data_IF_490425055585
#
_entry.id   IF_490425055585
#
_cell.length_a   1.000
_cell.length_b   1.000
_cell.length_c   1.000
_cell.angle_alpha   90.00
_cell.angle_beta   90.00
_cell.angle_gamma   90.00
#
_symmetry.space_group_name_H-M   'P 1'
#
loop_
_entity.id
_entity.type
_entity.pdbx_description
1 polymer ?
#
# COMPACT_ATOMS: atom_id res chain seq x y z
N UNK A 1 5.26 10.06 -20.13
CA UNK A 1 4.33 9.85 -18.85
C UNK A 1 4.32 9.28 -18.33
N UNK A 2 4.30 9.48 -17.05
CA UNK A 2 4.18 8.68 -15.92
C UNK A 2 2.75 7.36 -16.09
N UNK A 3 3.08 6.76 -16.29
CA UNK A 3 1.33 5.54 -16.57
C UNK A 3 1.01 5.46 -15.45
N UNK A 4 0.22 6.58 -14.87
CA UNK A 4 -0.93 5.99 -13.82
C UNK A 4 -2.37 5.84 -14.41
N UNK A 5 -2.69 4.59 -13.65
CA UNK A 5 -3.78 4.41 -13.83
C UNK A 5 -4.85 4.42 -12.91
N UNK A 6 -5.99 4.82 -12.84
CA UNK A 6 -7.24 4.72 -12.00
C UNK A 6 -8.18 4.10 -12.19
N UNK A 7 -8.11 3.38 -10.94
CA UNK A 7 -9.05 2.06 -11.50
C UNK A 7 -10.79 3.18 -10.31
N UNK A 8 -11.59 2.63 -10.50
CA UNK A 8 -12.68 3.09 -10.27
C UNK A 8 -13.29 1.97 -8.80
N UNK A 9 -13.75 1.93 -8.24
CA UNK A 9 -14.55 1.21 -7.15
C UNK A 9 -15.73 1.82 -6.88
N UNK A 10 -16.37 0.80 -5.63
CA UNK A 10 -17.37 0.82 -5.07
C UNK A 10 -16.96 2.05 -3.83
N UNK A 11 -15.85 1.54 -3.17
CA UNK A 11 -15.44 2.74 -2.44
C UNK A 11 -14.06 3.67 -2.50
N UNK A 12 -14.11 3.78 -3.50
CA UNK A 12 -12.98 4.76 -4.07
C UNK A 12 -12.42 4.43 -4.99
N UNK A 13 -11.15 5.56 -5.72
CA UNK A 13 -10.38 5.26 -6.61
C UNK A 13 -9.30 4.94 -6.48
N UNK A 14 -8.95 3.71 -7.00
CA UNK A 14 -7.25 3.25 -6.68
C UNK A 14 -6.56 3.96 -7.84
N UNK A 15 -5.32 4.05 -6.92
CA UNK A 15 -3.93 4.88 -8.13
C UNK A 15 -3.06 3.53 -8.12
N UNK A 16 -2.72 3.31 -9.24
CA UNK A 16 -1.70 2.02 -9.93
C UNK A 16 -1.35 3.57 -10.83
N UNK A 17 0.27 3.44 -10.46
CA UNK A 17 1.69 4.26 -10.68
C UNK A 17 2.55 3.24 -10.70
N UNK A 18 3.08 3.02 -12.19
CA UNK A 18 4.13 2.14 -12.49
C UNK A 18 5.37 2.79 -12.21
N UNK A 19 5.61 4.47 -12.73
CA UNK A 19 6.78 5.05 -11.91
C UNK A 19 6.73 5.48 -10.44
N UNK A 20 7.14 4.79 -9.85
CA UNK A 20 7.70 4.81 -8.19
C UNK A 20 9.06 5.62 -8.12
N UNK A 21 8.99 6.35 -6.84
CA UNK A 21 10.67 6.94 -6.74
C UNK A 21 11.46 6.04 -6.03
N UNK A 22 11.05 4.41 -5.81
CA UNK A 22 11.97 3.31 -5.16
C UNK A 22 11.68 2.16 -6.02
N UNK A 23 12.51 1.00 -6.24
CA UNK A 23 11.88 -0.17 -6.81
C UNK A 23 10.70 -0.87 -5.87
N UNK A 24 9.79 -1.14 -6.40
CA UNK A 24 8.78 -2.21 -5.99
C UNK A 24 8.99 -3.76 -5.86
N UNK A 25 8.85 -4.21 -5.14
CA UNK A 25 9.16 -5.63 -5.01
C UNK A 25 8.30 -6.20 -6.02
N UNK A 26 6.94 -5.94 -5.81
CA UNK A 26 6.16 -6.66 -6.94
C UNK A 26 5.40 -5.13 -7.70
N UNK A 27 5.79 -5.68 -9.02
CA UNK A 27 5.42 -4.17 -9.85
C UNK A 27 4.01 -3.86 -9.81
N UNK A 28 3.31 -2.80 -9.74
CA UNK A 28 2.24 -2.25 -9.67
C UNK A 28 1.34 -2.54 -10.81
N UNK A 29 0.64 -2.99 -10.70
CA UNK A 29 -0.30 -3.76 -11.95
C UNK A 29 -1.77 -4.23 -12.08
N UNK A 30 -2.64 -4.26 -12.57
CA UNK A 30 -4.54 -4.48 -12.55
C UNK A 30 -4.38 -6.09 -13.14
N UNK A 31 -4.76 -6.80 -12.72
CA UNK A 31 -5.16 -8.18 -13.42
C UNK A 31 -6.29 -8.50 -13.96
N UNK A 32 -6.70 -8.13 -14.87
CA UNK A 32 -8.13 -9.00 -15.40
C UNK A 32 -8.86 -10.45 -15.38
N UNK A 33 -9.59 -10.40 -14.74
CA UNK A 33 -10.74 -12.13 -14.80
C UNK A 33 -10.85 -12.16 -16.43
N UNK A 34 -11.35 -13.84 -16.68
CA UNK A 34 -12.00 -13.72 -18.14
C UNK A 34 -13.23 -12.71 -18.58
N UNK A 35 -13.78 -12.21 -17.59
CA UNK A 35 -15.07 -11.02 -17.78
C UNK A 35 -14.67 -10.08 -17.94
N UNK A 36 -13.34 -9.53 -17.85
CA UNK A 36 -12.34 -8.02 -17.89
C UNK A 36 -12.79 -7.38 -16.10
N UNK A 37 -12.94 -7.77 -15.56
CA UNK A 37 -13.65 -7.44 -13.93
C UNK A 37 -12.08 -7.32 -13.17
N UNK A 38 -11.59 -6.70 -13.06
CA UNK A 38 -10.43 -6.24 -12.00
C UNK A 38 -10.40 -7.65 -11.03
N UNK A 39 -9.80 -8.96 -10.94
CA UNK A 39 -9.35 -9.56 -10.27
C UNK A 39 -8.45 -9.89 -8.87
N UNK A 40 -7.04 -9.08 -9.29
CA UNK A 40 -6.21 -8.63 -8.44
C UNK A 40 -5.34 -6.98 -8.87
N UNK A 41 -5.27 -6.44 -7.54
CA UNK A 41 -5.01 -4.83 -8.02
C UNK A 41 -3.68 -5.12 -6.90
N UNK A 42 -2.24 -5.02 -7.89
CA UNK A 42 -0.81 -4.66 -6.87
C UNK A 42 -1.08 -2.40 -7.34
N UNK A 43 -0.95 -2.17 -5.33
CA UNK A 43 -0.20 -0.83 -5.89
C UNK A 43 0.74 -0.43 -4.26
N UNK A 44 1.45 0.70 -4.94
CA UNK A 44 2.49 1.01 -4.60
C UNK A 44 2.11 3.05 -4.24
N UNK A 45 0.69 3.04 -3.94
CA UNK A 45 0.28 4.59 -4.32
C UNK A 45 -0.80 4.77 -4.11
N UNK A 46 -1.35 3.72 -3.13
CA UNK A 46 -2.86 3.88 -2.54
C UNK A 46 -2.89 3.44 -0.98
N UNK A 47 -3.21 4.00 -0.34
CA UNK A 47 -4.03 2.70 0.99
C UNK A 47 -5.27 2.83 1.19
N UNK A 48 -5.50 1.54 2.07
CA UNK A 48 -6.71 1.16 2.13
C UNK A 48 -7.55 1.39 3.93
N UNK A 49 -8.64 2.00 3.71
CA UNK A 49 -8.96 2.11 4.81
C UNK A 49 -9.95 1.49 5.49
N UNK A 50 -10.05 -0.10 6.50
CA UNK A 50 -11.22 -0.21 6.93
C UNK A 50 -11.86 -0.31 7.94
N UNK A 51 -13.06 -0.12 8.51
CA UNK A 51 -13.98 0.08 9.34
C UNK A 51 -14.80 -0.91 9.47
N UNK A 52 -14.47 -1.90 10.36
CA UNK A 52 -15.06 -3.47 10.66
C UNK A 52 -15.81 -3.07 12.19
N UNK A 53 -16.61 -3.93 12.57
CA UNK A 53 -16.35 -3.69 14.01
C UNK A 53 -16.13 -2.94 15.08
N UNK A 54 -16.30 -1.49 14.89
CA UNK A 54 -15.96 -0.81 15.84
C UNK A 54 -14.07 0.05 15.58
N UNK A 55 -13.46 -0.91 15.39
CA UNK A 55 -12.20 -0.95 14.98
C UNK A 55 -11.78 -0.46 13.39
N UNK A 56 -11.09 0.51 13.03
CA UNK A 56 -10.47 1.04 11.95
C UNK A 56 -8.95 0.77 11.96
N UNK A 57 -8.69 -0.51 10.48
CA UNK A 57 -7.41 -1.00 10.05
C UNK A 57 -6.82 -0.01 9.15
N UNK A 58 -5.63 0.01 8.59
CA UNK A 58 -4.87 0.69 8.12
C UNK A 58 -4.19 0.12 6.64
N UNK A 59 -4.35 -0.36 5.63
CA UNK A 59 -3.69 -1.31 4.93
C UNK A 59 -2.85 0.00 4.03
N UNK A 60 -1.41 -0.45 3.59
CA UNK A 60 -0.65 0.73 3.14
C UNK A 60 0.60 0.14 2.86
N UNK A 61 1.17 0.39 1.16
CA UNK A 61 2.26 0.43 1.44
C UNK A 61 3.18 0.91 2.22
N UNK A 62 4.28 -0.07 2.28
CA UNK A 62 5.26 -0.03 2.95
C UNK A 62 6.86 0.01 2.30
N UNK A 63 7.22 1.25 2.95
CA UNK A 63 8.59 1.46 2.38
C UNK A 63 10.12 0.85 3.28
N UNK A 64 10.49 -0.26 2.49
CA UNK A 64 11.39 -0.50 3.53
C UNK A 64 12.89 -0.23 2.82
N UNK A 65 13.56 -0.26 3.80
CA UNK A 65 14.75 0.13 3.82
C UNK A 65 16.30 -0.84 4.23
N UNK A 66 17.14 -1.73 3.89
CA UNK A 66 17.65 -2.68 4.11
C UNK A 66 18.66 -1.95 5.20
N UNK A 67 19.00 -2.52 6.10
CA UNK A 67 19.58 -2.31 7.40
C UNK A 67 20.99 -2.72 7.25
N UNK A 68 21.52 -3.45 6.43
CA UNK A 68 23.22 -3.81 6.09
C UNK A 68 23.56 -2.77 5.03
N UNK A 69 22.56 -2.26 3.90
CA UNK A 69 22.86 -1.58 2.40
C UNK A 69 21.96 -0.26 2.90
N UNK A 70 22.16 0.72 3.37
CA UNK A 70 20.91 1.74 3.57
C UNK A 70 20.37 2.11 1.76
N UNK A 71 21.61 2.50 1.53
CA UNK A 71 20.97 2.78 -0.27
C UNK A 71 20.13 1.58 -0.94
N UNK A 72 19.99 0.81 -0.40
CA UNK A 72 18.70 -0.35 -0.89
C UNK A 72 17.66 -0.23 -0.41
N UNK A 73 16.29 1.13 -0.85
CA UNK A 73 15.28 1.52 -0.67
C UNK A 73 14.98 0.30 -1.99
N UNK A 74 13.11 0.28 -0.94
CA UNK A 74 12.03 -0.96 -1.61
C UNK A 74 10.93 -0.19 -1.41
N UNK A 75 9.81 -0.32 -2.12
CA UNK A 75 8.50 -0.35 -1.70
C UNK A 75 7.98 -1.80 -1.86
N UNK A 76 7.46 -2.02 -0.46
CA UNK A 76 6.24 -3.44 -0.39
C UNK A 76 4.90 -2.91 -0.60
N UNK A 77 4.48 -3.59 -2.02
CA UNK A 77 3.07 -3.01 -2.09
C UNK A 77 1.84 -3.76 -1.43
N UNK A 78 0.78 -2.87 -1.75
CA UNK A 78 -0.61 -3.39 -0.97
C UNK A 78 -1.27 -4.16 -2.27
N UNK A 79 -1.25 -5.44 -1.73
CA UNK A 79 -2.33 -6.33 -2.79
C UNK A 79 -3.91 -6.43 -2.36
N UNK A 80 -4.46 -5.92 -3.31
CA UNK A 80 -6.24 -6.30 -3.51
C UNK A 80 -6.42 -7.37 -4.10
N UNK A 81 -7.76 -8.07 -3.30
CA UNK A 81 -7.90 -9.51 -4.59
C UNK A 81 -9.33 -9.70 -4.34
N UNK A 82 -9.97 -9.23 -5.34
CA UNK A 82 -11.89 -9.67 -5.49
C UNK A 82 -11.96 -11.37 -5.32
N UNK A 83 -12.69 -11.26 -4.84
CA UNK A 83 -12.98 -12.47 -4.56
C UNK A 83 -14.71 -12.78 -5.16
N UNK A 84 -14.56 -14.04 -5.85
CA UNK A 84 -16.39 -14.51 -6.15
C UNK A 84 -17.14 -14.25 -5.34
N UNK A 85 -17.28 -14.35 -4.05
CA UNK A 85 -17.94 -14.34 -2.85
C UNK A 85 -18.52 -13.02 -2.27
N UNK A 86 -18.03 -11.92 -3.39
CA UNK A 86 -17.85 -10.65 -2.91
C UNK A 86 -17.02 -9.76 -1.65
N UNK A 87 -16.02 -10.76 -1.61
CA UNK A 87 -14.70 -10.41 -0.43
C UNK A 87 -13.86 -9.64 -0.85
N UNK A 88 -12.80 -8.72 -0.53
CA UNK A 88 -11.74 -8.28 -0.35
C UNK A 88 -10.94 -8.63 0.27
N UNK A 89 -9.39 -9.68 0.14
CA UNK A 89 -8.35 -9.33 0.49
C UNK A 89 -7.94 -8.70 0.66
N UNK A 90 -7.23 -8.02 1.48
CA UNK A 90 -6.13 -7.15 1.51
C UNK A 90 -4.84 -7.19 2.24
N UNK A 91 -3.64 -7.92 1.73
CA UNK A 91 -2.32 -8.10 1.31
C UNK A 91 -1.31 -7.05 1.54
N UNK A 92 -0.26 -6.93 2.72
CA UNK A 92 0.47 -6.17 2.77
C UNK A 92 1.77 -7.31 3.19
N UNK A 93 2.85 -6.55 3.21
CA UNK A 93 4.21 -7.68 3.62
C UNK A 93 4.21 -8.48 5.33
N UNK A 94 3.35 -7.51 5.72
CA UNK A 94 3.00 -7.56 7.58
C UNK A 94 1.47 -8.42 8.15
N UNK A 95 0.87 -7.52 7.19
CA UNK A 95 -0.52 -8.40 7.48
C UNK A 95 -1.36 -8.94 6.27
N UNK A 96 -2.56 -8.91 6.34
CA UNK A 96 -3.89 -9.40 5.47
C UNK A 96 -4.95 -9.37 6.33
N UNK A 97 -5.93 -9.54 5.34
CA UNK A 97 -7.43 -9.47 6.11
C UNK A 97 -8.34 -9.74 4.99
N UNK A 98 -8.90 -9.94 5.08
CA UNK A 98 -10.93 -10.49 4.38
C UNK A 98 -11.50 -9.74 4.67
N UNK A 99 -12.59 -8.79 3.84
CA UNK A 99 -13.72 -7.75 4.55
C UNK A 99 -14.35 -8.41 3.19
N UNK A 100 -15.49 -8.06 3.75
CA UNK A 100 -16.77 -8.01 3.08
C UNK A 100 -17.44 -6.57 2.35
N UNK A 101 -17.40 -6.32 0.86
CA UNK A 101 -17.35 -5.55 0.81
C UNK A 101 -18.76 -4.19 0.84
N UNK A 102 -19.27 -5.42 1.13
CA UNK A 102 -20.93 -4.64 1.33
C UNK A 102 -21.44 -4.53 2.34
N UNK A 103 -20.42 -5.16 3.20
CA UNK A 103 -20.58 -4.90 5.05
C UNK A 103 -19.84 -3.87 5.54
N UNK A 104 -18.55 -3.75 5.27
CA UNK A 104 -17.47 -2.64 5.81
C UNK A 104 -17.50 -1.62 5.16
N UNK A 105 -17.33 -0.57 6.06
CA UNK A 105 -17.12 0.74 5.38
C UNK A 105 -15.59 0.84 5.26
N UNK A 106 -15.34 0.70 3.47
CA UNK A 106 -14.24 1.18 2.73
C UNK A 106 -13.89 2.41 2.42
N UNK A 107 -12.58 2.48 2.73
CA UNK A 107 -12.14 4.08 2.01
C UNK A 107 -10.63 4.24 1.09
N UNK A 108 -10.32 4.87 0.44
CA UNK A 108 -9.17 4.39 -0.21
C UNK A 108 -8.59 6.18 0.03
N UNK A 109 -7.12 6.46 -0.22
CA UNK A 109 -6.43 7.74 -0.05
C UNK A 109 -5.44 7.52 -0.77
N UNK A 110 -4.62 8.15 -0.52
CA UNK A 110 -3.10 8.27 -1.95
C UNK A 110 -2.05 7.80 -0.69
N UNK A 111 -1.11 7.14 -1.49
CA UNK A 111 0.38 7.07 -0.15
C UNK A 111 1.44 7.27 -1.23
N UNK A 112 2.14 8.04 -0.31
CA UNK A 112 3.34 8.32 -1.09
C UNK A 112 4.54 7.38 0.01
N UNK A 113 5.73 7.54 -1.30
CA UNK A 113 7.33 6.54 -0.46
C UNK A 113 8.02 7.87 -0.09
N UNK A 114 7.94 8.24 1.07
CA UNK A 114 8.44 9.11 1.81
C UNK A 114 9.13 8.69 3.06
N UNK A 115 10.36 8.68 3.68
CA UNK A 115 10.57 9.11 4.27
C UNK A 115 10.99 10.04 5.30
N UNK A 116 10.05 10.25 6.84
CA UNK A 116 9.96 11.43 7.64
C UNK A 116 11.40 11.34 7.87
N UNK A 117 11.75 12.60 8.07
CA UNK A 117 13.43 12.37 8.93
C UNK A 117 12.82 12.91 10.08
N UNK A 118 13.32 11.95 11.31
CA UNK A 118 13.19 12.32 12.49
C UNK A 118 14.14 13.29 12.54
N UNK A 119 13.60 14.54 13.49
CA UNK A 119 14.65 15.22 13.79
C UNK A 119 15.64 15.05 15.10
N UNK A 120 16.55 14.02 14.68
CA UNK A 120 17.61 13.40 15.18
C UNK A 120 18.52 14.68 15.41
N UNK A 121 18.33 14.95 16.48
CA UNK A 121 20.17 15.57 16.86
C UNK A 121 21.60 14.76 17.17
N UNK A 122 22.30 14.72 16.17
CA UNK A 122 23.29 13.37 16.32
C UNK A 122 24.22 14.11 17.42
N UNK A 123 24.19 13.82 18.97
CA UNK A 123 25.13 13.51 19.81
C UNK A 123 26.24 13.23 19.03
N UNK A 124 27.26 13.56 19.16
CA UNK A 124 28.76 13.51 18.56
C UNK A 124 29.36 13.13 19.97
N UNK A 125 28.98 12.89 20.99
CA UNK A 125 29.50 12.37 22.48
C UNK A 125 29.23 11.19 22.72
N UNK A 126 28.25 10.61 22.37
CA UNK A 126 27.98 9.15 22.79
C UNK A 126 26.87 8.58 21.46
N UNK A 127 26.75 8.87 20.25
CA UNK A 127 26.45 8.24 19.35
C UNK A 127 24.73 8.08 18.85
N UNK A 128 24.16 8.52 20.01
CA UNK A 128 22.45 7.87 20.45
C UNK A 128 22.16 9.50 19.69
N UNK A 129 20.99 9.58 19.21
CA UNK A 129 20.15 10.35 18.85
C UNK A 129 19.43 10.77 20.17
N UNK A 130 19.94 11.83 20.35
CA UNK A 130 18.55 13.10 21.83
C UNK A 130 17.50 13.21 20.91
N UNK A 131 16.50 13.17 21.67
CA UNK A 131 14.52 13.91 21.47
C UNK A 131 14.70 14.86 21.89
#
# INVERSE_FOLDING_TARGET
>A
MPHTILYETTFGSIKICRTTPYPCTQPPEIQYDATGAAQKIVTASTQVKVSADGTQTVFAPSLYQNCMRPEEITILPLTLEFLPSGLLRLSTRYSHAEVSIAAADIQTADWQAVFHPSDCIHCTNCGRCGW
#
